data_IF_249679586728
#
_entry.id   IF_249679586728
#
_cell.length_a   1.000
_cell.length_b   1.000
_cell.length_c   1.000
_cell.angle_alpha   90.00
_cell.angle_beta   90.00
_cell.angle_gamma   90.00
#
_symmetry.space_group_name_H-M   'P 1'
#
loop_
_entity.id
_entity.type
_entity.pdbx_description
1 polymer ?
#
# COMPACT_ATOMS: atom_id res chain seq x y z
N UNK A 1 61.15 -7.63 13.49
CA UNK A 1 59.57 -8.10 12.79
C UNK A 1 59.13 -7.02 11.94
N UNK A 2 58.95 -6.55 11.20
CA UNK A 2 58.26 -5.95 10.54
C UNK A 2 56.53 -6.89 10.14
N UNK A 3 55.73 -5.87 10.58
CA UNK A 3 53.97 -6.81 10.04
C UNK A 3 53.68 -5.09 9.34
N UNK A 4 53.80 -5.87 8.03
CA UNK A 4 53.26 -4.59 6.72
C UNK A 4 52.68 -5.25 6.38
N UNK A 5 51.17 -5.19 6.69
CA UNK A 5 49.88 -5.53 6.33
C UNK A 5 49.35 -5.82 4.61
N UNK A 6 49.59 -6.18 3.91
CA UNK A 6 49.30 -6.16 2.31
C UNK A 6 48.39 -4.62 1.99
N UNK A 7 48.76 -3.91 1.66
CA UNK A 7 47.56 -3.13 0.93
C UNK A 7 47.24 -3.57 -0.14
N UNK A 8 45.83 -3.91 0.56
CA UNK A 8 44.92 -4.13 -0.44
C UNK A 8 44.71 -3.38 -1.58
N UNK A 9 45.23 -3.57 -3.14
CA UNK A 9 44.85 -2.94 -3.54
C UNK A 9 43.37 -2.79 -3.97
N UNK A 10 43.23 -1.23 -3.76
CA UNK A 10 41.53 -0.85 -3.47
C UNK A 10 41.15 -1.45 -5.18
N UNK A 11 40.39 -2.29 -4.92
CA UNK A 11 39.93 -1.89 -6.38
C UNK A 11 38.84 -1.09 -7.24
N UNK A 12 39.74 -1.01 -8.30
CA UNK A 12 39.09 0.42 -8.67
C UNK A 12 37.07 0.86 -8.65
N UNK A 13 36.67 2.04 -8.23
CA UNK A 13 35.90 2.37 -7.29
C UNK A 13 34.96 2.31 -8.51
N UNK A 14 34.43 1.24 -8.94
CA UNK A 14 32.84 1.36 -10.35
C UNK A 14 31.80 1.98 -9.75
N UNK A 15 31.45 2.68 -10.74
CA UNK A 15 29.74 3.42 -9.60
C UNK A 15 29.02 2.30 -10.04
N UNK A 16 28.92 0.96 -10.49
CA UNK A 16 28.05 -0.09 -10.62
C UNK A 16 27.74 -0.60 -9.10
N UNK A 17 28.86 -0.07 -7.96
CA UNK A 17 28.89 -0.73 -6.70
C UNK A 17 27.98 0.93 -5.72
N UNK A 18 28.07 1.86 -6.50
CA UNK A 18 27.08 2.51 -5.63
C UNK A 18 25.51 2.93 -5.91
N UNK A 19 24.88 2.13 -4.24
CA UNK A 19 23.80 1.85 -3.95
C UNK A 19 22.65 2.88 -4.50
N UNK A 20 22.66 4.16 -5.03
CA UNK A 20 21.94 4.91 -5.79
C UNK A 20 21.87 4.69 -7.30
N UNK A 21 22.82 3.69 -7.89
CA UNK A 21 22.95 3.59 -9.00
C UNK A 21 22.14 2.22 -9.04
N UNK A 22 22.49 1.40 -8.35
CA UNK A 22 21.67 0.04 -8.04
C UNK A 22 19.93 0.50 -8.43
N UNK A 23 19.66 1.42 -7.48
CA UNK A 23 18.33 1.65 -7.39
C UNK A 23 17.85 2.16 -8.39
N UNK A 24 18.48 3.32 -9.30
CA UNK A 24 17.81 4.20 -10.22
C UNK A 24 18.47 3.58 -11.72
N UNK A 25 19.51 3.24 -11.49
CA UNK A 25 20.26 2.61 -13.52
C UNK A 25 20.55 1.20 -13.13
N UNK A 26 20.35 0.26 -12.15
CA UNK A 26 21.39 -1.00 -12.77
C UNK A 26 20.24 -1.31 -12.88
N UNK A 27 19.96 -2.38 -14.49
CA UNK A 27 18.92 -3.29 -15.36
C UNK A 27 17.70 -2.27 -15.23
N UNK A 28 18.19 -0.96 -15.26
CA UNK A 28 17.11 -0.25 -15.55
C UNK A 28 17.26 0.44 -17.13
N UNK A 29 16.52 -0.16 -18.53
CA UNK A 29 16.97 0.52 -19.66
C UNK A 29 16.64 2.02 -19.90
N UNK A 30 14.87 2.33 -19.22
CA UNK A 30 14.52 3.76 -19.28
C UNK A 30 15.62 4.43 -19.03
N UNK A 31 15.81 4.61 -17.56
CA UNK A 31 16.65 5.25 -16.59
C UNK A 31 18.02 5.56 -17.82
N UNK A 32 18.60 4.16 -17.91
CA UNK A 32 20.10 4.73 -18.67
C UNK A 32 19.81 5.29 -20.12
N UNK A 33 18.67 5.15 -20.81
CA UNK A 33 18.07 5.22 -22.26
C UNK A 33 18.11 7.15 -22.19
N UNK A 34 17.32 7.18 -20.93
CA UNK A 34 17.23 9.01 -20.49
C UNK A 34 18.02 9.37 -20.38
N UNK A 35 19.57 8.66 -19.27
CA UNK A 35 20.89 9.41 -19.28
C UNK A 35 21.34 9.67 -20.65
N UNK A 36 21.69 8.83 -21.50
CA UNK A 36 22.53 8.56 -22.66
C UNK A 36 21.93 9.54 -23.44
N UNK A 37 20.62 9.60 -23.80
CA UNK A 37 19.88 10.74 -25.08
C UNK A 37 19.34 11.77 -24.26
N UNK A 38 19.53 12.34 -22.71
CA UNK A 38 19.06 13.65 -22.83
C UNK A 38 20.40 14.26 -21.78
N UNK A 39 21.31 13.58 -21.29
CA UNK A 39 22.29 13.66 -20.50
C UNK A 39 22.03 14.64 -19.74
N UNK A 40 20.73 14.61 -18.51
CA UNK A 40 20.13 15.25 -17.30
C UNK A 40 20.10 14.04 -16.27
N UNK A 41 19.80 15.00 -15.42
CA UNK A 41 19.35 14.14 -14.44
C UNK A 41 18.16 13.73 -14.04
N UNK A 42 17.65 12.45 -13.65
CA UNK A 42 16.49 11.53 -14.11
C UNK A 42 15.26 12.42 -13.55
N UNK A 43 14.33 12.75 -13.84
CA UNK A 43 12.91 13.42 -13.38
C UNK A 43 12.44 13.39 -12.17
N UNK A 44 12.43 14.17 -11.33
CA UNK A 44 12.38 13.91 -9.46
C UNK A 44 10.57 13.00 -9.59
N UNK A 45 9.84 13.24 -10.02
CA UNK A 45 8.40 12.71 -10.16
C UNK A 45 8.88 11.07 -10.65
N UNK A 46 9.49 10.56 -11.21
CA UNK A 46 9.82 9.25 -10.99
C UNK A 46 11.04 9.16 -10.11
N UNK A 47 11.45 9.07 -9.43
CA UNK A 47 12.20 9.23 -8.32
C UNK A 47 11.44 8.88 -7.05
N UNK A 48 10.37 9.85 -6.93
CA UNK A 48 9.90 10.27 -5.43
C UNK A 48 8.58 8.92 -5.58
N UNK A 49 8.43 8.37 -6.67
CA UNK A 49 7.52 7.40 -6.93
C UNK A 49 7.30 6.06 -6.59
N UNK A 50 9.41 5.96 -6.83
CA UNK A 50 9.87 4.42 -6.50
C UNK A 50 9.66 4.95 -4.94
N UNK A 51 9.06 3.05 -4.01
CA UNK A 51 9.04 3.43 -2.93
C UNK A 51 10.41 2.68 -2.51
N UNK A 52 11.31 1.95 -3.28
CA UNK A 52 12.78 1.53 -2.56
C UNK A 52 13.50 2.94 -2.89
N UNK A 53 13.71 3.50 -3.67
CA UNK A 53 14.44 5.15 -3.41
C UNK A 53 13.71 5.65 -2.31
N UNK A 54 12.38 5.79 -2.35
CA UNK A 54 12.27 6.74 -0.92
C UNK A 54 12.22 6.04 0.57
N UNK A 55 12.03 4.90 0.53
CA UNK A 55 13.07 4.18 1.64
C UNK A 55 14.28 4.53 1.93
N UNK A 56 15.05 4.25 1.16
CA UNK A 56 16.49 4.78 1.10
C UNK A 56 16.96 5.74 1.52
N UNK A 57 15.59 6.84 0.92
CA UNK A 57 16.23 8.74 1.23
C UNK A 57 15.35 8.40 2.86
N UNK A 58 14.65 8.15 3.40
CA UNK A 58 14.31 7.81 4.72
C UNK A 58 15.37 7.56 5.12
N UNK A 59 15.92 6.46 5.28
CA UNK A 59 16.69 6.35 5.52
C UNK A 59 18.11 6.91 6.28
N UNK A 60 18.47 8.01 5.49
CA UNK A 60 19.06 9.10 5.93
C UNK A 60 18.71 10.57 6.03
N UNK A 61 17.50 10.44 6.27
CA UNK A 61 16.42 11.34 6.99
C UNK A 61 17.36 12.32 8.31
N UNK A 62 16.96 13.82 8.49
CA UNK A 62 17.91 13.97 10.14
C UNK A 62 16.71 13.82 10.96
N UNK A 63 17.62 13.95 11.80
CA UNK A 63 16.78 13.55 13.30
C UNK A 63 15.79 12.43 14.02
N UNK A 64 15.26 12.36 14.95
CA UNK A 64 14.36 11.24 14.90
C UNK A 64 13.73 10.85 14.16
N UNK A 65 13.69 9.39 14.27
CA UNK A 65 12.17 8.58 12.68
C UNK A 65 11.56 8.69 13.27
N UNK A 66 10.30 8.89 11.98
CA UNK A 66 8.95 9.12 12.67
C UNK A 66 8.39 8.06 11.23
N UNK A 67 7.56 7.47 11.70
CA UNK A 67 6.81 6.43 10.99
C UNK A 67 5.61 6.79 9.97
N UNK A 68 6.41 7.56 8.88
CA UNK A 68 5.39 8.37 7.72
C UNK A 68 4.30 7.47 7.69
N UNK A 69 4.52 6.09 6.89
CA UNK A 69 3.63 5.24 6.57
C UNK A 69 2.21 4.97 7.47
N UNK A 70 2.57 5.36 8.92
CA UNK A 70 1.33 4.73 9.96
C UNK A 70 0.92 5.76 9.81
N UNK A 71 1.40 6.98 10.08
CA UNK A 71 0.97 7.93 10.54
C UNK A 71 -0.03 8.83 9.65
N UNK A 72 0.92 8.86 8.15
CA UNK A 72 -0.86 9.13 6.99
C UNK A 72 -1.94 8.68 7.05
N UNK A 73 -2.32 7.35 7.46
CA UNK A 73 -3.23 6.81 7.39
C UNK A 73 -4.08 7.02 8.84
N UNK A 74 -3.27 6.53 9.66
CA UNK A 74 -4.05 7.23 10.92
C UNK A 74 -4.90 9.07 10.95
N UNK A 75 -3.51 9.91 10.57
CA UNK A 75 -4.58 11.04 10.82
C UNK A 75 -5.58 11.37 9.65
N UNK A 76 -5.99 10.19 8.19
CA UNK A 76 -6.72 10.61 7.55
C UNK A 76 -7.83 9.88 8.15
N UNK A 77 -8.20 9.01 8.88
CA UNK A 77 -8.79 8.24 9.66
C UNK A 77 -9.40 8.86 11.03
N UNK A 78 -8.52 9.97 11.58
CA UNK A 78 -8.90 10.96 12.77
C UNK A 78 -9.61 11.98 12.86
N UNK A 79 -9.29 12.34 11.11
CA UNK A 79 -9.84 13.60 10.62
C UNK A 79 -11.28 14.30 10.72
N UNK A 80 -11.92 13.08 10.75
CA UNK A 80 -13.15 13.59 10.86
C UNK A 80 -13.55 13.83 12.44
N UNK A 81 -13.07 13.49 13.60
CA UNK A 81 -13.21 13.42 14.89
C UNK A 81 -12.15 14.92 15.49
N UNK A 82 -11.25 14.84 15.37
CA UNK A 82 -10.18 15.78 15.01
C UNK A 82 -10.35 17.39 14.30
N UNK A 83 -11.20 17.31 13.58
CA UNK A 83 -11.53 18.26 12.63
C UNK A 83 -12.72 18.85 13.84
N UNK A 84 -13.32 18.15 14.45
CA UNK A 84 -14.48 18.84 15.48
C UNK A 84 -14.18 19.59 16.14
N UNK A 85 -12.74 19.56 16.74
CA UNK A 85 -12.60 20.08 18.44
C UNK A 85 -10.77 21.41 17.32
N UNK A 86 -10.99 22.24 18.80
CA UNK A 86 -10.19 23.55 18.28
C UNK A 86 -8.56 22.74 18.73
N UNK A 87 -8.72 21.92 19.44
CA UNK A 87 -7.35 20.86 19.80
C UNK A 87 -7.24 19.97 19.18
N UNK A 88 -8.07 19.53 18.28
CA UNK A 88 -7.66 18.75 16.97
C UNK A 88 -7.52 19.20 15.63
N UNK A 89 -8.02 20.67 15.93
CA UNK A 89 -7.54 21.30 14.13
C UNK A 89 -6.02 21.46 14.64
N UNK A 90 -5.35 22.00 16.07
CA UNK A 90 -4.03 22.54 16.36
C UNK A 90 -3.21 21.05 15.98
N UNK A 91 -3.65 19.91 16.64
CA UNK A 91 -2.90 18.66 15.94
C UNK A 91 -2.61 18.53 14.43
N UNK A 92 -4.34 18.45 13.75
CA UNK A 92 -4.13 18.40 12.42
C UNK A 92 -2.91 19.19 11.53
N UNK A 93 -3.26 20.60 12.05
CA UNK A 93 -1.82 21.01 11.62
C UNK A 93 -0.67 21.11 12.13
N UNK A 94 0.09 20.83 12.91
CA UNK A 94 1.04 20.23 13.75
C UNK A 94 1.22 19.25 12.96
N UNK A 95 0.74 18.90 12.20
CA UNK A 95 1.35 16.84 11.38
C UNK A 95 1.25 17.30 9.70
N UNK A 96 0.63 18.66 9.55
CA UNK A 96 0.59 19.27 8.19
C UNK A 96 1.95 19.33 8.17
N UNK A 97 1.80 20.41 9.06
CA UNK A 97 3.39 21.16 9.24
C UNK A 97 4.39 20.12 8.79
N UNK A 98 4.90 18.93 10.04
CA UNK A 98 5.33 18.07 9.75
C UNK A 98 5.39 17.49 8.20
N UNK A 99 4.44 17.03 7.63
CA UNK A 99 4.72 16.63 6.59
C UNK A 99 4.92 17.20 5.20
N UNK A 100 4.48 18.47 5.37
CA UNK A 100 5.17 19.66 4.60
C UNK A 100 7.01 20.09 4.62
N UNK A 101 7.47 19.92 5.59
CA UNK A 101 8.45 19.67 5.78
C UNK A 101 9.00 18.74 5.49
N UNK A 102 8.45 17.51 5.75
CA UNK A 102 9.05 15.90 4.98
C UNK A 102 8.98 16.19 3.76
N UNK A 103 8.03 16.24 3.42
CA UNK A 103 8.16 16.81 1.56
C UNK A 103 9.36 17.29 0.83
N UNK A 104 9.40 18.34 1.76
CA UNK A 104 10.75 19.37 0.99
C UNK A 104 11.92 19.16 1.35
N UNK A 105 12.33 18.40 2.14
CA UNK A 105 13.24 17.81 2.38
C UNK A 105 13.64 16.81 1.88
N UNK A 106 12.59 15.45 1.37
CA UNK A 106 12.56 14.21 0.30
C UNK A 106 13.07 15.06 -0.91
N UNK A 107 12.07 16.21 -1.68
CA UNK A 107 12.31 16.20 -2.61
C UNK A 107 14.15 17.22 -2.76
N UNK A 108 14.26 17.64 -2.02
CA UNK A 108 15.70 18.75 -2.23
C UNK A 108 16.79 17.28 -1.50
N UNK A 109 17.01 16.57 -1.30
CA UNK A 109 17.26 15.34 -1.46
C UNK A 109 17.35 14.31 -2.07
N UNK A 110 16.29 14.17 -3.06
CA UNK A 110 16.44 13.58 -4.37
C UNK A 110 17.12 13.82 -5.59
N UNK A 111 16.89 15.57 -5.37
CA UNK A 111 17.33 16.68 -6.32
C UNK A 111 18.82 15.90 -6.34
N UNK A 112 19.29 16.09 -5.11
CA UNK A 112 20.93 16.50 -4.83
C UNK A 112 21.50 14.89 -5.15
N UNK A 113 20.60 13.81 -4.80
CA UNK A 113 21.09 12.75 -5.10
C UNK A 113 21.30 12.27 -6.36
N UNK A 114 20.38 12.67 -7.26
CA UNK A 114 19.78 12.11 -8.79
C UNK A 114 21.02 13.31 -9.51
N UNK A 115 21.23 14.09 -8.93
CA UNK A 115 22.41 15.27 -9.79
C UNK A 115 23.72 15.04 -9.39
N UNK A 116 24.05 14.30 -8.02
CA UNK A 116 25.31 13.53 -8.02
C UNK A 116 25.75 12.42 -9.06
N UNK A 117 24.67 11.43 -8.55
CA UNK A 117 24.48 10.16 -9.46
C UNK A 117 24.82 10.56 -11.18
N UNK A 118 23.78 11.97 -11.32
CA UNK A 118 24.25 12.31 -13.19
C UNK A 118 25.36 12.94 -13.22
N UNK A 119 26.28 13.35 -12.46
CA UNK A 119 27.89 13.79 -12.42
C UNK A 119 28.63 12.72 -12.70
N UNK A 120 28.51 11.82 -11.52
CA UNK A 120 29.40 10.66 -11.58
C UNK A 120 29.14 9.98 -12.71
N UNK A 121 27.85 9.54 -13.51
CA UNK A 121 28.07 8.80 -14.87
C UNK A 121 28.43 9.63 -15.71
N UNK A 122 28.16 11.09 -15.70
CA UNK A 122 28.86 11.67 -16.58
C UNK A 122 30.41 11.64 -17.09
N UNK A 123 30.71 11.85 -15.68
CA UNK A 123 32.39 11.93 -15.57
C UNK A 123 32.85 10.77 -15.75
N UNK A 124 32.37 9.72 -15.33
CA UNK A 124 32.75 8.41 -15.68
C UNK A 124 32.92 8.23 -17.30
N UNK A 125 32.03 8.35 -17.66
CA UNK A 125 31.62 7.38 -19.52
C UNK A 125 32.07 8.61 -20.54
N UNK A 126 31.83 9.82 -20.37
CA UNK A 126 32.12 10.70 -21.19
C UNK A 126 33.16 11.61 -21.13
N UNK A 127 33.73 11.58 -19.93
CA UNK A 127 35.07 12.44 -19.71
C UNK A 127 36.23 11.72 -19.47
N UNK A 128 36.12 10.83 -18.39
CA UNK A 128 37.73 10.57 -17.78
C UNK A 128 37.53 9.17 -18.95
N UNK A 129 36.24 7.94 -19.25
CA UNK A 129 35.89 6.29 -19.80
C UNK A 129 36.64 5.45 -19.12
N UNK A 130 37.04 5.52 -17.84
CA UNK A 130 37.96 4.70 -16.72
C UNK A 130 37.30 3.49 -15.91
N UNK A 131 35.91 3.51 -16.07
CA UNK A 131 34.84 2.67 -15.26
C UNK A 131 34.21 1.61 -16.99
N UNK A 132 35.50 0.46 -17.06
CA UNK A 132 34.94 -0.51 -18.03
C UNK A 132 33.39 -1.54 -17.50
N UNK A 133 33.81 -1.58 -16.29
CA UNK A 133 32.77 -2.49 -16.18
C UNK A 133 31.01 -1.20 -15.83
N UNK A 134 31.23 -0.24 -15.78
CA UNK A 134 29.65 0.42 -16.11
C UNK A 134 30.15 0.17 -17.16
N UNK A 135 30.78 0.67 -18.28
CA UNK A 135 30.37 0.89 -19.65
C UNK A 135 29.34 -0.70 -20.37
N UNK A 136 30.32 -2.16 -19.71
CA UNK A 136 30.06 -3.47 -20.39
C UNK A 136 28.51 -2.98 -19.76
N UNK A 137 28.48 -3.10 -18.67
CA UNK A 137 26.94 -3.08 -17.85
C UNK A 137 25.88 -2.55 -18.73
N UNK A 138 25.89 -1.00 -19.16
CA UNK A 138 25.03 -0.37 -19.73
C UNK A 138 24.97 -0.16 -21.39
N UNK A 139 26.18 -1.16 -22.09
CA UNK A 139 26.02 -1.88 -23.36
C UNK A 139 25.02 -2.82 -23.43
N UNK A 140 25.41 -3.98 -22.20
CA UNK A 140 24.30 -5.19 -21.99
C UNK A 140 23.11 -5.00 -21.66
N UNK A 141 22.58 -3.44 -21.01
CA UNK A 141 21.36 -3.17 -21.13
C UNK A 141 20.79 -2.41 -22.47
N UNK A 142 21.43 -1.94 -23.03
CA UNK A 142 21.31 -0.60 -24.12
C UNK A 142 22.35 -0.71 -25.10
N UNK A 143 21.72 -1.83 -26.12
CA UNK A 143 22.96 -2.53 -27.26
C UNK A 143 23.49 -1.24 -28.29
N UNK A 144 23.12 0.15 -28.21
CA UNK A 144 23.86 1.18 -28.79
C UNK A 144 24.47 2.38 -28.28
N UNK A 145 24.61 1.66 -26.78
CA UNK A 145 25.11 2.54 -25.58
C UNK A 145 26.64 3.05 -25.80
N UNK A 146 27.57 2.48 -26.81
CA UNK A 146 28.55 2.10 -26.80
C UNK A 146 28.97 2.83 -27.61
N UNK A 147 28.39 3.48 -28.97
CA UNK A 147 28.21 4.55 -30.15
C UNK A 147 28.16 5.55 -29.50
N UNK A 148 26.75 5.93 -28.78
CA UNK A 148 26.29 7.00 -28.42
C UNK A 148 27.21 7.66 -27.20
N UNK A 149 28.44 7.29 -26.31
CA UNK A 149 29.40 7.16 -25.52
C UNK A 149 30.43 8.35 -26.35
N UNK A 150 31.04 7.01 -27.04
CA UNK A 150 32.06 7.37 -28.15
C UNK A 150 31.91 8.39 -28.87
N UNK A 151 30.84 8.56 -29.71
CA UNK A 151 30.30 9.27 -30.46
C UNK A 151 29.93 11.27 -29.96
N UNK A 152 29.81 11.45 -28.72
CA UNK A 152 29.23 12.63 -27.85
C UNK A 152 30.87 12.84 -26.92
N UNK A 153 31.39 13.81 -27.68
CA UNK A 153 32.61 14.33 -26.39
C UNK A 153 32.12 15.93 -26.30
N UNK A 154 31.87 16.14 -25.32
CA UNK A 154 31.00 17.97 -24.94
C UNK A 154 31.69 19.16 -24.87
N UNK A 155 32.31 18.64 -23.86
CA UNK A 155 33.23 19.46 -22.91
C UNK A 155 34.51 18.61 -21.99
N UNK A 156 35.46 19.75 -21.93
CA UNK A 156 36.96 19.25 -20.87
C UNK A 156 36.51 18.74 -19.10
N UNK A 157 37.67 18.08 -18.91
CA UNK A 157 37.03 17.86 -17.49
C UNK A 157 36.91 18.89 -16.16
N UNK A 158 37.71 20.15 -16.92
CA UNK A 158 37.62 21.68 -16.06
C UNK A 158 36.72 21.99 -16.34
N UNK A 159 36.11 22.09 -17.55
CA UNK A 159 34.70 22.83 -17.72
C UNK A 159 33.35 22.42 -17.18
N UNK A 160 33.36 20.63 -17.19
CA UNK A 160 32.55 20.42 -16.52
C UNK A 160 32.14 20.43 -15.32
N UNK A 161 33.43 20.25 -14.68
CA UNK A 161 33.25 21.06 -12.67
C UNK A 161 33.39 21.84 -12.63
N UNK A 162 33.34 23.24 -13.68
CA UNK A 162 32.56 24.68 -13.15
C UNK A 162 31.29 24.31 -13.05
N UNK A 163 30.93 23.82 -14.33
CA UNK A 163 29.39 23.75 -14.65
C UNK A 163 28.79 23.28 -13.79
N UNK A 164 28.93 22.44 -12.97
CA UNK A 164 28.64 20.83 -12.09
C UNK A 164 28.59 21.87 -10.94
N UNK A 165 30.06 22.87 -10.34
CA UNK A 165 30.20 23.02 -9.17
C UNK A 165 28.88 24.39 -8.35
N UNK A 166 28.72 25.24 -9.40
CA UNK A 166 27.62 25.87 -8.79
C UNK A 166 26.13 25.24 -8.41
N UNK A 167 25.65 24.48 -9.43
CA UNK A 167 24.59 23.70 -9.12
C UNK A 167 24.43 22.94 -7.71
N UNK A 168 25.68 21.60 -7.79
CA UNK A 168 25.94 21.00 -6.81
C UNK A 168 25.92 22.04 -5.16
N UNK A 169 26.10 22.82 -5.52
CA UNK A 169 26.52 23.91 -3.89
C UNK A 169 25.67 24.21 -3.74
N UNK A 170 24.58 25.08 -4.69
CA UNK A 170 23.11 25.30 -4.43
C UNK A 170 22.63 23.84 -3.93
N UNK A 171 22.28 22.88 -4.52
CA UNK A 171 21.60 22.33 -4.00
C UNK A 171 22.00 21.42 -2.90
N UNK A 172 22.93 21.25 -2.50
CA UNK A 172 23.74 20.96 -1.32
C UNK A 172 23.30 21.94 0.29
N UNK A 173 23.09 23.39 -0.32
CA UNK A 173 22.32 24.32 0.53
C UNK A 173 21.12 24.10 0.95
N UNK A 174 20.49 23.67 -0.01
CA UNK A 174 19.13 23.66 -0.16
C UNK A 174 18.30 22.42 0.83
N UNK A 175 19.58 21.37 0.18
CA UNK A 175 19.42 20.11 1.14
C UNK A 175 19.55 20.40 2.54
N UNK A 176 20.53 21.10 2.99
CA UNK A 176 21.06 21.21 4.60
C UNK A 176 19.86 22.00 4.72
N UNK A 177 19.56 23.23 4.63
CA UNK A 177 18.63 24.02 5.06
C UNK A 177 16.90 23.14 5.10
N UNK A 178 16.92 22.49 4.07
CA UNK A 178 15.31 21.45 4.58
C UNK A 178 16.27 20.50 5.68
N UNK A 179 17.07 19.96 5.73
CA UNK A 179 17.37 18.71 6.52
C UNK A 179 17.15 19.89 7.96
N UNK A 180 17.65 21.08 8.30
CA UNK A 180 17.53 21.58 9.83
C UNK A 180 16.62 21.82 9.77
N UNK A 181 15.14 22.79 8.73
CA UNK A 181 14.39 22.91 9.57
C UNK A 181 13.60 21.60 9.78
N UNK A 182 13.69 20.80 9.10
CA UNK A 182 12.88 18.89 9.75
C UNK A 182 13.65 19.23 11.17
N UNK A 183 14.73 18.80 11.49
CA UNK A 183 15.13 18.44 12.59
C UNK A 183 14.97 19.49 13.61
N UNK A 184 14.92 20.47 13.35
CA UNK A 184 14.43 21.17 14.47
C UNK A 184 12.99 20.99 14.71
N UNK A 185 12.40 21.06 13.48
CA UNK A 185 10.93 20.80 14.33
C UNK A 185 10.97 19.37 15.21
N UNK A 186 11.12 18.94 14.69
CA UNK A 186 11.58 17.07 15.64
C UNK A 186 11.68 17.67 16.87
N UNK A 187 12.77 18.19 17.30
CA UNK A 187 13.46 17.84 18.36
C UNK A 187 12.71 19.18 19.80
N UNK A 188 11.72 19.45 19.00
CA UNK A 188 11.32 20.82 19.84
C UNK A 188 10.25 19.74 20.73
N UNK A 189 10.20 20.58 22.00
CA UNK A 189 9.26 19.86 22.90
C UNK A 189 7.81 19.67 22.97
N UNK A 190 7.11 20.90 21.77
CA UNK A 190 5.94 20.52 21.56
C UNK A 190 6.30 19.43 20.15
N UNK A 191 6.72 18.93 19.68
CA UNK A 191 6.99 17.42 19.03
C UNK A 191 6.40 16.00 20.09
N UNK A 192 6.85 16.36 20.85
CA UNK A 192 6.96 15.25 21.90
C UNK A 192 5.56 15.10 22.56
N UNK A 193 5.15 16.49 22.97
CA UNK A 193 3.36 16.80 23.82
C UNK A 193 2.78 16.60 22.79
N UNK A 194 2.79 16.98 21.58
CA UNK A 194 1.83 16.41 20.18
C UNK A 194 1.74 15.07 19.69
N UNK A 195 2.83 14.30 19.83
CA UNK A 195 2.80 13.20 19.51
C UNK A 195 1.93 11.96 20.84
N UNK A 196 2.33 12.43 22.07
CA UNK A 196 1.19 11.93 23.16
C UNK A 196 -0.01 12.54 22.87
N UNK A 197 0.00 13.30 22.76
CA UNK A 197 -1.85 13.98 22.44
C UNK A 197 -2.39 13.31 21.00
N UNK A 198 -1.49 12.67 20.17
CA UNK A 198 -1.70 12.18 19.13
C UNK A 198 -2.02 10.57 19.79
N UNK A 199 -1.17 9.77 20.41
CA UNK A 199 -0.98 8.55 20.65
C UNK A 199 -2.44 8.43 21.95
N UNK A 200 -2.88 9.27 22.88
CA UNK A 200 -3.82 9.57 23.57
C UNK A 200 -5.25 9.69 22.94
N UNK A 201 -5.61 10.23 21.39
CA UNK A 201 -6.47 10.57 20.64
C UNK A 201 -7.03 9.25 20.27
N UNK A 202 -5.60 8.83 19.55
CA UNK A 202 -5.57 6.90 18.67
C UNK A 202 -6.34 6.42 19.91
N UNK A 203 -6.06 6.21 21.47
CA UNK A 203 -6.71 5.29 22.04
C UNK A 203 -8.21 5.46 22.37
N UNK A 204 -8.26 6.67 22.79
CA UNK A 204 -10.00 7.24 22.54
C UNK A 204 -10.90 6.78 21.87
N UNK A 205 -10.28 7.16 20.30
CA UNK A 205 -11.05 6.67 19.42
C UNK A 205 -10.97 4.78 18.88
N UNK A 206 -10.06 4.45 19.54
CA UNK A 206 -10.11 2.84 19.46
C UNK A 206 -11.21 2.48 20.50
N UNK A 207 -10.92 2.93 21.69
CA UNK A 207 -12.15 2.74 22.66
C UNK A 207 -13.87 2.94 22.41
N UNK A 208 -13.61 4.22 21.73
CA UNK A 208 -15.24 4.51 21.11
C UNK A 208 -15.79 3.69 19.80
N UNK A 209 -14.52 3.06 18.62
CA UNK A 209 -15.25 2.26 17.83
C UNK A 209 -15.47 0.53 18.62
N UNK A 210 -14.75 0.70 19.41
CA UNK A 210 -14.96 -0.98 20.27
C UNK A 210 -16.38 -0.65 20.78
N UNK A 211 -16.76 0.38 21.69
CA UNK A 211 -18.23 0.57 22.45
C UNK A 211 -19.23 0.54 21.07
N UNK A 212 -18.87 1.22 20.01
CA UNK A 212 -19.57 1.15 18.77
C UNK A 212 -19.87 -0.28 18.22
N UNK A 213 -18.98 -1.05 18.07
CA UNK A 213 -18.74 -2.18 17.51
C UNK A 213 -19.56 -3.26 18.62
N UNK A 214 -19.67 -3.58 19.72
CA UNK A 214 -20.26 -3.85 20.63
C UNK A 214 -21.84 -3.72 20.78
N UNK A 215 -22.01 -2.37 20.65
CA UNK A 215 -23.53 -1.45 20.40
C UNK A 215 -24.02 -2.31 18.90
N UNK A 216 -23.67 -2.17 17.95
CA UNK A 216 -23.90 -2.20 16.80
C UNK A 216 -23.98 -4.23 16.94
N UNK A 217 -23.37 -4.77 17.45
CA UNK A 217 -23.57 -6.51 17.51
C UNK A 217 -24.60 -6.75 18.50
N UNK A 218 -24.46 -6.02 19.13
CA UNK A 218 -25.46 -6.39 20.43
C UNK A 218 -27.34 -5.59 19.80
N UNK A 219 -27.24 -5.18 18.93
CA UNK A 219 -28.72 -4.66 18.00
C UNK A 219 -28.89 -5.40 17.33
N UNK A 220 -27.86 -6.12 16.63
CA UNK A 220 -27.69 -7.00 15.29
C UNK A 220 -28.33 -8.44 15.94
N UNK A 221 -28.06 -8.89 17.13
CA UNK A 221 -28.39 -9.66 18.16
C UNK A 221 -29.78 -9.85 18.50
N UNK A 222 -30.10 -9.06 19.32
CA UNK A 222 -31.56 -8.01 19.78
C UNK A 222 -32.71 -8.35 18.64
N UNK A 223 -32.06 -7.76 17.09
CA UNK A 223 -32.68 -7.61 15.77
C UNK A 223 -33.09 -9.44 15.54
N UNK A 224 -31.96 -10.15 15.65
CA UNK A 224 -32.03 -11.84 15.40
C UNK A 224 -32.99 -12.08 16.03
N UNK A 225 -32.53 -12.35 17.44
CA UNK A 225 -33.91 -12.59 18.38
C UNK A 225 -35.30 -12.62 18.42
N UNK A 226 -35.40 -11.01 18.30
CA UNK A 226 -36.96 -10.36 17.93
C UNK A 226 -37.18 -11.53 16.87
N UNK A 227 -36.20 -11.45 15.63
CA UNK A 227 -36.70 -12.12 14.33
C UNK A 227 -37.06 -13.57 14.68
N UNK A 228 -36.51 -14.67 15.43
CA UNK A 228 -36.73 -15.98 15.64
C UNK A 228 -38.09 -16.26 16.54
N UNK A 229 -38.35 -15.42 17.74
CA UNK A 229 -39.08 -15.09 18.81
C UNK A 229 -40.84 -14.90 17.67
N UNK A 230 -40.18 -14.25 16.64
CA UNK A 230 -42.09 -13.61 15.47
C UNK A 230 -41.75 -14.68 14.76
N UNK A 231 -40.59 -15.64 14.10
CA UNK A 231 -41.01 -17.12 13.79
C UNK A 231 -41.64 -18.57 14.55
N UNK A 232 -41.22 -18.50 15.51
CA UNK A 232 -41.38 -19.57 17.16
C UNK A 232 -43.50 -19.01 17.02
N UNK A 233 -44.04 -17.29 17.12
CA UNK A 233 -45.01 -17.16 17.65
C UNK A 233 -45.69 -17.12 16.54
N UNK A 234 -45.13 -17.30 15.03
CA UNK A 234 -46.03 -17.35 13.60
C UNK A 234 -46.36 -19.17 13.58
N UNK A 235 -45.58 -19.92 13.96
CA UNK A 235 -45.05 -20.97 14.16
C UNK A 235 -46.27 -21.88 14.92
N UNK A 236 -46.44 -21.36 16.26
CA UNK A 236 -47.69 -21.82 17.53
C UNK A 236 -48.71 -21.46 16.71
N UNK A 237 -48.50 -20.03 16.28
CA UNK A 237 -50.41 -19.54 15.74
C UNK A 237 -50.55 -20.20 14.98
N UNK A 238 -50.22 -20.80 13.82
CA UNK A 238 -49.84 -21.74 12.40
C UNK A 238 -50.36 -23.03 13.46
N UNK A 239 -50.04 -23.58 14.21
CA UNK A 239 -50.15 -24.56 14.77
C UNK A 239 -51.73 -24.47 15.25
N UNK A 240 -51.46 -23.70 16.02
CA UNK A 240 -53.25 -23.42 16.77
C UNK A 240 -54.21 -23.19 15.83
N UNK A 241 -54.13 -22.63 14.20
CA UNK A 241 -54.99 -22.72 13.31
C UNK A 241 -55.36 -23.76 12.78
N UNK A 242 -54.01 -24.75 12.37
CA UNK A 242 -54.43 -26.08 11.87
C UNK A 242 -55.47 -26.95 12.10
N UNK A 243 -55.67 -26.87 13.15
CA UNK A 243 -57.23 -27.70 13.28
C UNK A 243 -58.63 -27.16 13.44
N UNK A 244 -58.68 -26.09 13.07
CA UNK A 244 -59.55 -25.19 12.89
C UNK A 244 -59.68 -24.94 11.23
N UNK A 245 -58.52 -25.27 10.42
CA UNK A 245 -58.43 -25.49 9.21
C UNK A 245 -58.46 -26.64 8.39
N UNK A 246 -57.79 -28.24 8.93
CA UNK A 246 -58.53 -28.98 8.78
C UNK A 246 -60.31 -29.37 9.19
N UNK A 247 -60.88 -28.54 9.94
CA UNK A 247 -61.90 -28.86 10.30
C UNK A 247 -62.93 -29.14 9.16
N UNK A 248 -63.48 -30.44 9.09
CA UNK A 248 -64.37 -31.00 7.85
C UNK A 248 -63.48 -31.76 7.03
N UNK A 249 -62.11 -32.30 6.98
CA UNK A 249 -61.20 -32.72 5.52
C UNK A 249 -61.71 -34.36 5.96
N UNK A 250 -62.18 -34.86 7.33
CA UNK A 250 -62.32 -36.53 7.60
C UNK A 250 -63.84 -36.69 7.70
N UNK A 251 -64.59 -35.67 7.51
CA UNK A 251 -66.25 -36.25 7.48
C UNK A 251 -67.03 -36.71 6.20
N UNK A 252 -66.48 -36.55 5.12
CA UNK A 252 -66.95 -36.98 3.81
C UNK A 252 -66.15 -38.86 3.82
N UNK A 253 -67.05 -39.55 4.18
CA UNK A 253 -67.05 -41.24 3.76
C UNK A 253 -66.07 -41.23 2.20
N UNK A 254 -64.80 -40.77 1.83
CA UNK A 254 -64.70 -41.47 0.77
C UNK A 254 -64.85 -43.22 0.35
N UNK A 255 -65.30 -42.98 -0.94
CA UNK A 255 -65.63 -44.36 -1.36
C UNK A 255 -64.23 -44.36 -1.77
N UNK A 256 -63.99 -46.04 -2.21
CA UNK A 256 -62.47 -46.68 -1.95
C UNK A 256 -62.23 -46.42 -4.19
N UNK A 257 -62.89 -46.17 -4.30
CA UNK A 257 -62.52 -45.42 -6.03
C UNK A 257 -61.77 -44.41 -5.71
N UNK A 258 -62.04 -43.71 -5.07
CA UNK A 258 -62.17 -42.24 -5.06
C UNK A 258 -60.74 -42.18 -4.37
N UNK A 259 -60.24 -42.97 -3.62
CA UNK A 259 -58.87 -42.77 -2.65
C UNK A 259 -57.98 -44.00 -3.54
N UNK A 260 -58.31 -44.38 -4.45
CA UNK A 260 -57.54 -45.47 -6.01
C UNK A 260 -57.14 -44.40 -6.39
N UNK A 261 -58.59 -43.21 -7.36
CA UNK A 261 -58.07 -42.38 -8.28
C UNK A 261 -57.17 -41.31 -7.51
N UNK A 262 -57.17 -40.55 -6.17
CA UNK A 262 -56.01 -40.09 -5.95
C UNK A 262 -54.54 -40.49 -5.89
N UNK A 263 -54.53 -41.77 -5.56
CA UNK A 263 -53.31 -42.25 -5.32
C UNK A 263 -52.95 -42.73 -7.02
N UNK A 264 -53.70 -42.96 -8.00
CA UNK A 264 -53.44 -43.31 -9.49
C UNK A 264 -53.02 -41.67 -9.89
N UNK A 265 -53.54 -40.49 -9.63
CA UNK A 265 -53.14 -39.04 -9.56
C UNK A 265 -52.05 -38.35 -9.29
N UNK A 266 -51.85 -38.82 -7.61
CA UNK A 266 -50.55 -38.47 -7.27
C UNK A 266 -49.02 -39.53 -8.10
N UNK A 267 -49.40 -40.47 -8.01
CA UNK A 267 -48.46 -41.42 -8.58
C UNK A 267 -47.83 -40.84 -10.12
N UNK A 268 -49.22 -41.05 -10.75
CA UNK A 268 -48.53 -39.95 -12.46
C UNK A 268 -48.23 -38.51 -12.39
N UNK A 269 -48.61 -37.59 -11.49
CA UNK A 269 -48.03 -36.40 -11.20
C UNK A 269 -46.97 -36.69 -10.57
N UNK A 270 -46.27 -37.92 -9.83
CA UNK A 270 -45.18 -38.45 -9.38
C UNK A 270 -43.70 -38.60 -10.39
N UNK A 271 -44.50 -39.47 -11.32
CA UNK A 271 -43.96 -39.64 -12.58
C UNK A 271 -43.89 -38.50 -12.97
N UNK A 272 -44.54 -37.46 -13.81
CA UNK A 272 -43.98 -36.55 -14.71
C UNK A 272 -43.56 -35.07 -13.89
N UNK A 273 -43.29 -35.26 -13.04
CA UNK A 273 -42.41 -33.66 -12.43
C UNK A 273 -41.26 -34.29 -11.59
N UNK A 274 -41.10 -35.62 -11.23
CA UNK A 274 -39.90 -35.99 -10.83
C UNK A 274 -38.89 -37.58 -11.02
N UNK A 275 -39.68 -38.34 -12.10
CA UNK A 275 -38.96 -38.98 -12.22
C UNK A 275 -38.59 -40.15 -11.74
N UNK A 276 -39.12 -40.80 -10.50
CA UNK A 276 -39.34 -41.68 -9.57
C UNK A 276 -39.65 -42.97 -10.32
N UNK A 277 -38.91 -43.73 -10.24
CA UNK A 277 -38.77 -45.50 -10.28
C UNK A 277 -40.41 -46.09 -9.75
N UNK A 278 -41.05 -46.73 -10.08
CA UNK A 278 -41.97 -47.76 -9.40
C UNK A 278 -41.89 -48.18 -8.33
N UNK A 279 -42.44 -48.26 -7.27
CA UNK A 279 -41.86 -48.90 -5.62
C UNK A 279 -43.31 -49.73 -5.96
N UNK A 280 -42.89 -51.01 -6.10
CA UNK A 280 -43.52 -52.07 -6.30
C UNK A 280 -44.74 -52.31 -5.00
N UNK A 281 -45.64 -52.69 -5.63
CA UNK A 281 -47.38 -52.87 -4.20
C UNK A 281 -46.45 -53.79 -3.42
N UNK A 282 -46.97 -53.48 -1.86
CA UNK A 282 -46.40 -54.04 -1.01
C UNK A 282 -47.17 -55.28 -0.91
N UNK A 283 -46.78 -56.63 -1.06
CA UNK A 283 -47.85 -57.68 -0.95
C UNK A 283 -48.43 -57.84 0.59
N UNK A 284 -49.51 -58.04 0.58
CA UNK A 284 -50.44 -57.93 1.65
C UNK A 284 -50.34 -59.75 2.01
N UNK A 285 -49.52 -59.50 3.16
CA UNK A 285 -49.27 -61.00 3.71
C UNK A 285 -50.59 -60.68 5.00
N UNK A 286 -51.63 -61.78 5.08
CA UNK A 286 -52.78 -61.88 5.85
C UNK A 286 -53.94 -60.76 5.72
#
# INVERSE_FOLDING_TARGET
MSFSLPVRVAAPRTLCLDPIFSLLYEDNEASLTHFLKNQAPLPIKGIINNPTVMDYLLSREAGPKVEYKNLRPALAALRPFLSRSANGKTLLAFYRKLLQLQGRWVIAAAEMVTFDMYTKLYQALFIDRNDQRLLDHIVKVVPNAAQIIATKTTCTAEQFALMVQDEKERLAKDTRAAAEKLFDYKVTNEFFQQHGKLLASIEICEKQFKAARARLNRRRQEAMDRRAAGLVTAYERNIATLPRQMGMAGMTPSTAEMEQSVIEWAQKAGRMCFNTPDIPAATTNN
#
